data_IF_260557136708
#
_entry.id   IF_260557136708
#
_cell.length_a   1.000
_cell.length_b   1.000
_cell.length_c   1.000
_cell.angle_alpha   90.00
_cell.angle_beta   90.00
_cell.angle_gamma   90.00
#
_symmetry.space_group_name_H-M   'P 1'
#
loop_
_entity.id
_entity.type
_entity.pdbx_description
1 polymer ?
#
# COMPACT_ATOMS: atom_id res chain seq x y z
N UNK A 1 -34.10 29.59 -1.23
CA UNK A 1 -33.21 29.91 -2.10
C UNK A 1 -31.89 30.68 -1.29
N UNK A 2 -31.00 30.04 -0.43
CA UNK A 2 -30.13 29.34 -0.60
C UNK A 2 -29.61 28.75 0.89
N UNK A 3 -30.49 27.71 1.12
CA UNK A 3 -29.52 27.10 2.55
C UNK A 3 -28.91 25.38 2.45
N UNK A 4 -28.29 25.59 1.33
CA UNK A 4 -28.03 23.68 0.69
C UNK A 4 -26.86 24.10 0.48
N UNK A 5 -26.12 24.78 1.18
CA UNK A 5 -24.24 24.51 0.99
C UNK A 5 -23.73 24.53 1.97
N UNK A 6 -23.95 24.07 3.36
CA UNK A 6 -23.45 23.79 4.39
C UNK A 6 -23.42 22.44 4.77
N UNK A 7 -22.83 21.36 3.89
CA UNK A 7 -23.06 19.87 4.04
C UNK A 7 -22.02 18.88 3.97
N UNK A 8 -21.13 19.67 2.47
CA UNK A 8 -19.91 18.61 1.96
C UNK A 8 -18.59 19.32 1.80
N UNK A 9 -17.81 19.66 3.10
CA UNK A 9 -16.60 20.13 2.76
C UNK A 9 -15.88 19.69 3.84
N UNK A 10 -16.30 18.19 4.23
CA UNK A 10 -15.69 16.98 5.38
C UNK A 10 -14.92 15.97 5.27
N UNK A 11 -15.00 16.09 3.56
CA UNK A 11 -14.71 14.52 3.57
C UNK A 11 -13.38 14.32 2.51
N UNK A 12 -12.61 15.58 2.59
CA UNK A 12 -11.13 15.39 1.50
C UNK A 12 -9.95 15.28 2.69
N UNK A 13 -9.99 14.79 4.14
CA UNK A 13 -8.93 15.21 4.77
C UNK A 13 -8.11 13.87 5.54
N UNK A 14 -8.53 12.37 4.96
CA UNK A 14 -8.15 11.22 4.70
C UNK A 14 -7.45 10.98 4.03
N UNK A 15 -7.16 11.50 2.82
CA UNK A 15 -6.32 10.82 1.71
C UNK A 15 -4.76 10.79 2.38
N UNK A 16 -4.10 9.36 2.76
CA UNK A 16 -3.42 8.98 3.41
C UNK A 16 -2.31 9.43 3.43
N UNK A 17 -1.18 9.30 4.60
CA UNK A 17 0.12 9.43 4.38
C UNK A 17 0.50 8.58 3.79
N UNK A 18 0.51 8.24 2.56
CA UNK A 18 0.86 6.63 1.47
C UNK A 18 2.49 7.35 1.40
N UNK A 19 3.17 7.88 2.35
CA UNK A 19 4.67 7.59 2.12
C UNK A 19 5.04 6.35 1.91
N UNK A 20 5.52 5.85 0.60
CA UNK A 20 6.43 4.72 0.45
C UNK A 20 6.04 4.37 -1.44
N UNK A 21 6.50 5.55 -2.54
CA UNK A 21 7.24 5.03 -3.42
C UNK A 21 6.54 3.95 -4.11
N UNK A 22 5.13 4.11 -4.87
CA UNK A 22 4.31 2.99 -5.52
C UNK A 22 5.17 2.96 -7.07
N UNK A 23 6.32 3.81 -7.77
CA UNK A 23 6.66 3.89 -8.38
C UNK A 23 7.57 2.33 -9.16
N UNK A 24 7.65 1.15 -8.83
CA UNK A 24 8.19 0.42 -8.45
C UNK A 24 7.12 -1.17 -9.08
N UNK A 25 6.00 -0.66 -9.05
CA UNK A 25 5.32 -1.78 -9.37
C UNK A 25 4.17 -1.94 -10.87
N UNK A 26 4.38 -3.13 -11.70
CA UNK A 26 3.74 -2.36 -13.33
C UNK A 26 2.42 -3.29 -13.64
N UNK A 27 1.28 -3.67 -13.33
CA UNK A 27 0.51 -4.49 -14.15
C UNK A 27 -0.38 -4.42 -14.79
N UNK A 28 -0.12 -5.09 -16.71
CA UNK A 28 -1.40 -4.71 -17.66
C UNK A 28 -2.84 -4.28 -16.87
N UNK A 29 -3.43 -3.35 -17.29
CA UNK A 29 -4.79 -3.11 -16.93
C UNK A 29 -5.10 -3.02 -15.37
N UNK A 30 -4.29 -3.04 -14.80
CA UNK A 30 -4.51 -2.13 -12.86
C UNK A 30 -4.54 -0.88 -13.09
N UNK A 31 -5.29 -0.54 -12.07
CA UNK A 31 -5.48 0.90 -11.97
C UNK A 31 -4.38 0.53 -10.18
N UNK A 32 -4.30 2.25 -10.12
CA UNK A 32 -4.08 2.95 -9.36
C UNK A 32 -3.97 2.27 -7.51
N UNK A 33 -5.64 2.33 -7.99
CA UNK A 33 -6.45 1.67 -6.35
C UNK A 33 -6.49 0.18 -6.26
N UNK A 34 -5.63 -0.56 -7.17
CA UNK A 34 -5.93 -1.91 -7.09
C UNK A 34 -4.35 -2.18 -6.85
N UNK A 35 -3.29 -1.35 -7.65
CA UNK A 35 -2.06 -1.62 -6.63
C UNK A 35 -2.03 -1.49 -5.59
N UNK A 36 -3.03 0.05 -5.15
CA UNK A 36 -2.73 0.27 -3.60
C UNK A 36 -3.00 -0.86 -2.60
N UNK A 37 -4.32 -1.12 -2.94
CA UNK A 37 -4.80 -2.72 -2.29
C UNK A 37 -4.40 -3.86 -2.33
N UNK A 38 -3.57 -4.03 -3.29
CA UNK A 38 -2.75 -5.15 -3.36
C UNK A 38 -1.37 -5.15 -2.74
N UNK A 39 -1.11 -3.95 -2.54
CA UNK A 39 0.52 -3.36 -2.14
C UNK A 39 -0.01 -3.91 -0.80
N UNK A 40 -1.25 -2.90 0.25
CA UNK A 40 -1.49 -3.35 1.42
C UNK A 40 -1.79 -4.41 2.11
N UNK A 41 -2.64 -5.28 0.76
CA UNK A 41 -2.80 -6.95 1.20
C UNK A 41 -1.40 -7.99 1.52
N UNK A 42 -0.14 -7.66 0.48
CA UNK A 42 1.10 -7.99 0.49
C UNK A 42 1.82 -7.52 1.74
N UNK A 43 1.96 -6.13 2.15
CA UNK A 43 2.73 -5.78 3.38
C UNK A 43 1.70 -6.04 4.84
N UNK A 44 0.59 -6.70 4.72
CA UNK A 44 0.34 -7.44 5.66
C UNK A 44 0.52 -8.86 5.47
N UNK A 45 0.66 -9.52 4.84
CA UNK A 45 1.04 -10.76 4.24
C UNK A 45 2.53 -10.63 4.76
N UNK A 46 3.23 -10.26 4.69
CA UNK A 46 4.89 -9.85 4.50
C UNK A 46 5.49 -9.74 5.93
N UNK A 47 4.17 -9.08 6.80
CA UNK A 47 4.42 -8.50 7.98
C UNK A 47 4.79 -10.14 8.90
N UNK A 48 6.03 -9.89 9.87
CA UNK A 48 6.19 -10.96 10.84
C UNK A 48 6.78 -10.29 12.58
N UNK A 49 6.45 -10.76 12.94
CA UNK A 49 6.61 -10.46 14.44
C UNK A 49 8.62 -11.19 14.48
N UNK A 50 9.12 -10.48 15.31
CA UNK A 50 10.76 -11.39 15.26
C UNK A 50 11.06 -10.94 16.60
N UNK A 51 11.33 -11.67 17.11
CA UNK A 51 12.21 -11.71 18.59
C UNK A 51 13.69 -10.73 18.60
N UNK A 52 13.89 -10.59 19.58
CA UNK A 52 15.06 -9.67 19.81
C UNK A 52 15.65 -8.83 21.08
N UNK A 53 16.86 -8.57 21.66
CA UNK A 53 17.27 -8.22 22.95
C UNK A 53 16.09 -7.24 23.27
N UNK A 54 15.43 -6.02 22.99
CA UNK A 54 14.42 -4.85 23.29
C UNK A 54 13.43 -5.91 23.21
N UNK A 55 12.74 -6.89 23.04
CA UNK A 55 11.59 -7.54 23.01
C UNK A 55 11.32 -7.71 21.51
N UNK A 56 9.85 -7.97 21.50
CA UNK A 56 9.34 -9.09 19.84
C UNK A 56 8.93 -7.27 19.36
N UNK A 57 9.61 -7.16 18.08
CA UNK A 57 9.70 -6.27 17.08
C UNK A 57 9.04 -6.30 15.73
N UNK A 58 7.89 -5.98 14.87
CA UNK A 58 7.43 -6.29 13.55
C UNK A 58 8.02 -5.50 12.80
N UNK A 59 8.65 -6.44 11.25
CA UNK A 59 9.26 -6.19 10.54
C UNK A 59 8.49 -6.91 9.21
N UNK A 60 8.48 -6.20 7.99
CA UNK A 60 8.10 -6.46 6.46
C UNK A 60 9.39 -7.12 5.90
N UNK A 61 9.10 -9.02 5.87
CA UNK A 61 10.05 -9.45 5.30
C UNK A 61 9.70 -9.25 3.39
N UNK A 62 10.72 -8.66 2.95
CA UNK A 62 10.76 -7.92 1.65
C UNK A 62 10.44 -9.18 0.68
N UNK A 63 11.21 -10.36 0.81
CA UNK A 63 11.01 -11.09 0.24
C UNK A 63 9.93 -11.71 -0.64
N UNK A 64 9.13 -11.96 0.96
CA UNK A 64 7.69 -12.26 1.28
C UNK A 64 6.70 -11.05 0.25
N UNK A 65 6.68 -10.03 0.40
CA UNK A 65 6.00 -9.39 -0.33
C UNK A 65 6.42 -9.11 -2.01
N UNK A 66 7.53 -8.90 -1.93
CA UNK A 66 8.12 -9.14 -3.73
C UNK A 66 7.34 -10.37 -3.87
N UNK A 67 7.48 -11.48 -3.41
CA UNK A 67 6.81 -12.68 -4.53
C UNK A 67 5.43 -12.51 -4.14
N UNK A 68 4.51 -11.77 -2.91
CA UNK A 68 3.44 -11.87 -3.29
C UNK A 68 2.44 -10.74 -4.25
N UNK A 69 3.24 -9.79 -4.68
CA UNK A 69 3.08 -8.95 -5.96
C UNK A 69 3.54 -9.48 -7.10
N UNK A 70 4.42 -10.36 -7.26
CA UNK A 70 4.66 -10.92 -8.47
C UNK A 70 3.87 -12.37 -8.54
N UNK A 71 3.02 -12.96 -7.92
CA UNK A 71 2.21 -13.82 -8.14
C UNK A 71 0.72 -13.32 -7.85
N UNK A 72 0.15 -11.80 -7.66
CA UNK A 72 -0.71 -10.83 -7.93
C UNK A 72 -0.32 -10.56 -9.86
N UNK A 73 0.92 -11.04 -10.24
CA UNK A 73 0.74 -10.41 -11.13
C UNK A 73 1.53 -8.83 -11.86
N UNK A 74 2.19 -8.65 -10.58
CA UNK A 74 3.04 -7.18 -11.15
C UNK A 74 4.56 -7.68 -11.09
N UNK A 75 4.85 -6.54 -12.06
CA UNK A 75 6.37 -6.70 -12.25
C UNK A 75 6.76 -5.62 -11.51
N UNK A 76 8.45 -5.72 -11.24
CA UNK A 76 8.76 -4.87 -10.83
C UNK A 76 9.33 -3.35 -11.97
N UNK A 77 8.98 -2.49 -11.91
CA UNK A 77 9.24 -1.54 -12.77
C UNK A 77 10.64 -1.06 -13.12
N UNK A 78 11.22 -0.41 -14.26
CA UNK A 78 12.82 -0.23 -14.40
C UNK A 78 13.06 0.51 -12.82
N UNK A 79 13.88 0.16 -12.25
CA UNK A 79 15.08 1.43 -11.07
C UNK A 79 15.73 2.14 -12.52
N UNK A 80 15.05 3.23 -12.24
CA UNK A 80 16.06 4.42 -12.38
C UNK A 80 17.21 4.71 -11.69
#
# INVERSE_FOLDING_TARGET
MRLLVVGLALLGLLAGCASSSSDGWTKAGASQQDLARDELDCLRQARMLVGGPQGPRTVIQQDRYRRCMVDRGYAEGPRK
#
